data_IF_366245808674
#
_entry.id   IF_366245808674
#
_cell.length_a   1.000
_cell.length_b   1.000
_cell.length_c   1.000
_cell.angle_alpha   90.00
_cell.angle_beta   90.00
_cell.angle_gamma   90.00
#
_symmetry.space_group_name_H-M   'P 1'
#
loop_
_entity.id
_entity.type
_entity.pdbx_description
1 polymer ?
#
# COMPACT_ATOMS: atom_id res chain seq x y z
N UNK A 1 12.45 -6.58 -14.02
CA UNK A 1 12.16 -5.69 -12.55
C UNK A 1 13.59 -5.83 -11.94
N UNK A 2 13.42 -4.61 -11.44
CA UNK A 2 14.68 -4.31 -10.60
C UNK A 2 14.08 -5.09 -8.48
N UNK A 3 14.95 -4.92 -7.74
CA UNK A 3 14.15 -5.44 -5.90
C UNK A 3 13.86 -4.25 -5.85
N UNK A 4 13.25 -5.21 -4.94
CA UNK A 4 12.15 -4.35 -3.88
C UNK A 4 12.74 -3.20 -3.28
N UNK A 5 12.29 -2.31 -3.30
CA UNK A 5 12.85 -1.17 -2.89
C UNK A 5 11.74 0.08 -2.50
N UNK A 6 12.35 0.65 -1.74
CA UNK A 6 11.20 1.52 -0.74
C UNK A 6 9.68 1.19 -1.12
N UNK A 7 8.99 0.08 -0.55
CA UNK A 7 7.63 -0.24 -0.95
C UNK A 7 6.59 0.20 0.37
N UNK A 8 7.26 1.06 1.15
CA UNK A 8 6.40 1.78 2.38
C UNK A 8 6.06 3.13 1.86
N UNK A 9 6.19 3.49 1.09
CA UNK A 9 6.25 5.08 -0.49
C UNK A 9 5.11 4.27 -0.86
N UNK A 10 4.93 2.99 -1.54
CA UNK A 10 3.88 2.28 -2.27
C UNK A 10 2.83 1.77 -1.26
N UNK A 11 2.86 1.69 0.03
CA UNK A 11 1.75 1.94 0.80
C UNK A 11 0.98 3.14 1.58
N UNK A 12 1.48 4.38 1.28
CA UNK A 12 1.10 5.78 1.62
C UNK A 12 2.35 5.89 2.56
N UNK A 13 2.84 5.62 2.51
CA UNK A 13 3.99 6.69 3.92
C UNK A 13 4.66 7.90 3.33
N UNK A 14 4.08 8.82 2.39
CA UNK A 14 4.68 9.90 1.82
C UNK A 14 3.40 10.98 1.60
N UNK A 15 4.33 12.00 1.29
CA UNK A 15 3.73 13.03 1.78
C UNK A 15 3.72 14.04 -0.06
N UNK A 16 4.02 13.01 -1.18
CA UNK A 16 4.66 14.17 -2.59
C UNK A 16 4.22 13.09 -3.43
N UNK A 17 3.55 13.25 -4.56
CA UNK A 17 3.08 13.37 -5.70
C UNK A 17 1.56 12.44 -5.56
N UNK A 18 0.75 12.42 -4.36
CA UNK A 18 -0.43 12.22 -3.94
C UNK A 18 -0.52 11.06 -3.55
N UNK A 19 0.75 10.39 -3.61
CA UNK A 19 0.92 8.63 -3.07
C UNK A 19 0.39 8.48 -2.00
N UNK A 20 -0.05 9.68 -0.82
CA UNK A 20 -0.42 9.06 0.60
C UNK A 20 -2.11 8.81 -0.02
N UNK A 21 -2.54 9.06 -1.17
CA UNK A 21 -4.42 8.75 -1.45
C UNK A 21 -4.13 7.11 -1.42
N UNK A 22 -5.54 6.79 -1.38
CA UNK A 22 -5.88 5.60 -1.41
C UNK A 22 -6.47 5.42 -3.14
N UNK A 23 -6.84 6.55 -3.88
CA UNK A 23 -7.27 6.52 -5.51
C UNK A 23 -6.14 6.78 -6.19
N UNK A 24 -6.26 6.40 -7.48
CA UNK A 24 -5.38 6.92 -8.49
C UNK A 24 -4.81 5.68 -8.71
N UNK A 25 -4.83 5.57 -10.03
CA UNK A 25 -3.70 4.57 -11.07
C UNK A 25 -2.50 5.67 -11.10
N UNK A 26 -1.78 5.57 -11.14
CA UNK A 26 -0.28 5.83 -11.34
C UNK A 26 0.33 5.65 -12.71
N UNK A 27 0.59 4.41 -13.09
CA UNK A 27 1.25 3.60 -13.81
C UNK A 27 0.28 3.17 -15.30
N UNK A 28 -1.13 3.37 -15.14
CA UNK A 28 -1.94 2.81 -16.07
C UNK A 28 -1.88 3.84 -17.28
N UNK A 29 -1.45 5.32 -16.80
CA UNK A 29 -1.15 6.33 -17.57
C UNK A 29 0.68 6.19 -18.65
N UNK A 30 1.19 5.75 -18.03
CA UNK A 30 2.35 5.39 -18.51
C UNK A 30 2.59 4.85 -19.61
N UNK A 31 3.51 5.45 -20.79
CA UNK A 31 3.17 5.34 -22.01
C UNK A 31 2.82 3.67 -22.65
N UNK A 32 3.31 2.51 -22.13
CA UNK A 32 3.50 1.15 -22.45
C UNK A 32 1.78 -0.02 -21.56
N UNK A 33 1.84 0.77 -20.16
CA UNK A 33 0.42 0.67 -19.77
C UNK A 33 -0.51 1.00 -20.77
N UNK A 34 -0.87 2.56 -20.85
CA UNK A 34 -1.68 3.23 -21.61
C UNK A 34 -2.12 2.20 -22.84
N UNK A 35 -0.83 1.58 -24.03
CA UNK A 35 -1.43 0.91 -24.47
C UNK A 35 -2.13 -0.57 -24.52
N UNK A 36 -1.17 -1.11 -23.50
CA UNK A 36 -1.82 -2.48 -23.41
C UNK A 36 -3.32 -2.72 -22.46
N UNK A 37 -3.38 -1.50 -21.86
CA UNK A 37 -5.26 -1.40 -21.09
C UNK A 37 -5.87 -0.96 -22.29
N UNK A 38 -5.54 -1.09 -23.79
CA UNK A 38 -6.27 -0.82 -24.92
C UNK A 38 -6.44 -2.53 -25.65
N UNK A 39 -5.90 -3.35 -24.96
CA UNK A 39 -6.05 -4.51 -25.64
C UNK A 39 -7.09 -5.71 -24.94
N UNK A 40 -8.11 -6.10 -25.40
CA UNK A 40 -8.73 -6.84 -23.93
C UNK A 40 -8.19 -8.04 -23.58
N UNK A 41 -7.58 -8.87 -24.02
CA UNK A 41 -7.02 -9.61 -23.64
C UNK A 41 -5.92 -9.39 -22.30
N UNK A 42 -5.16 -8.38 -22.11
CA UNK A 42 -4.52 -7.50 -21.51
C UNK A 42 -5.34 -7.23 -19.88
N UNK A 43 -6.54 -6.33 -20.42
CA UNK A 43 -7.35 -6.28 -19.34
C UNK A 43 -7.92 -7.50 -18.43
N UNK A 44 -8.10 -7.87 -18.90
CA UNK A 44 -9.04 -9.50 -19.08
C UNK A 44 -8.09 -10.50 -17.70
N UNK A 45 -6.68 -10.34 -17.95
CA UNK A 45 -5.73 -10.63 -17.62
C UNK A 45 -5.02 -10.26 -16.03
N UNK A 46 -5.20 -8.45 -16.10
CA UNK A 46 -4.99 -7.40 -15.08
C UNK A 46 -6.27 -7.89 -14.38
N UNK A 47 -7.82 -8.25 -14.58
CA UNK A 47 -9.06 -8.15 -13.97
C UNK A 47 -8.89 -9.57 -13.37
N UNK A 48 -8.62 -10.69 -14.10
CA UNK A 48 -8.45 -11.80 -13.18
C UNK A 48 -7.30 -12.33 -12.35
N UNK A 49 -6.55 -11.63 -12.64
CA UNK A 49 -5.07 -11.54 -11.76
C UNK A 49 -5.14 -10.52 -9.98
N UNK A 50 -5.80 -9.41 -10.23
CA UNK A 50 -6.61 -8.72 -8.91
C UNK A 50 -7.41 -9.00 -8.60
N UNK A 51 -8.29 -10.24 -9.01
CA UNK A 51 -9.07 -10.79 -8.28
C UNK A 51 -8.92 -11.81 -6.95
N UNK A 52 -7.93 -12.63 -7.55
CA UNK A 52 -6.81 -13.21 -6.86
C UNK A 52 -6.31 -12.74 -5.83
N UNK A 53 -5.43 -11.52 -6.34
CA UNK A 53 -4.60 -10.50 -5.53
C UNK A 53 -5.85 -10.04 -4.45
N UNK A 54 -6.82 -9.76 -4.35
CA UNK A 54 -7.95 -8.99 -3.41
C UNK A 54 -8.55 -10.62 -2.91
N UNK A 55 -8.70 -11.51 -3.27
CA UNK A 55 -8.70 -12.59 -2.54
C UNK A 55 -7.52 -13.37 -1.10
N UNK A 56 -6.83 -12.91 -1.83
CA UNK A 56 -5.80 -12.91 -0.24
C UNK A 56 -5.25 -11.83 0.31
N UNK A 57 -5.93 -10.99 0.50
CA UNK A 57 -5.75 -9.89 1.82
C UNK A 57 -5.99 -10.30 3.30
N UNK A 58 -6.88 -11.96 3.35
CA UNK A 58 -6.80 -12.18 4.82
C UNK A 58 -5.56 -12.67 5.16
N UNK A 59 -4.46 -13.24 4.14
CA UNK A 59 -3.36 -13.60 4.70
C UNK A 59 -2.60 -12.93 4.82
N UNK A 60 -2.61 -11.56 4.34
CA UNK A 60 -1.81 -10.08 4.05
C UNK A 60 -2.11 -9.43 5.84
N UNK A 61 -3.12 -9.33 6.10
CA UNK A 61 -3.57 -9.02 7.05
C UNK A 61 -2.80 -10.20 8.55
N UNK A 62 -2.66 -11.25 8.41
CA UNK A 62 -2.12 -12.15 9.21
C UNK A 62 -0.76 -11.94 9.42
N UNK A 63 -0.28 -11.61 8.08
CA UNK A 63 1.18 -11.46 8.24
C UNK A 63 1.62 -10.07 9.08
N UNK A 64 0.91 -8.96 8.66
CA UNK A 64 0.84 -7.83 9.10
C UNK A 64 1.02 -7.79 10.70
N UNK A 65 0.03 -8.72 11.19
CA UNK A 65 -0.18 -8.67 12.45
C UNK A 65 0.94 -9.57 12.86
N UNK A 66 1.41 -10.45 12.13
CA UNK A 66 2.32 -11.34 13.20
C UNK A 66 3.67 -10.86 13.63
N UNK A 67 4.11 -9.89 11.94
CA UNK A 67 5.39 -8.79 11.71
C UNK A 67 5.18 -7.75 12.93
N UNK A 68 4.10 -7.35 13.49
CA UNK A 68 3.79 -6.10 14.34
C UNK A 68 4.04 -6.85 15.35
N UNK A 69 3.81 -7.77 15.91
CA UNK A 69 3.68 -8.33 17.16
C UNK A 69 5.51 -8.78 17.13
N UNK A 70 5.77 -9.51 16.09
CA UNK A 70 7.25 -9.83 16.24
C UNK A 70 8.33 -8.67 16.44
N UNK A 71 8.12 -7.44 15.52
CA UNK A 71 8.79 -6.07 15.50
C UNK A 71 8.55 -5.21 16.68
N UNK A 72 7.47 -5.68 17.39
CA UNK A 72 7.14 -4.58 18.83
C UNK A 72 7.82 -4.33 20.02
N UNK A 73 9.34 -5.90 20.51
CA UNK A 73 10.48 -5.35 21.41
C UNK A 73 11.27 -4.50 20.11
N UNK A 74 11.94 -4.38 19.45
CA UNK A 74 12.46 -3.88 18.12
C UNK A 74 12.51 -2.35 18.02
N UNK A 75 10.64 -2.08 17.57
CA UNK A 75 10.48 -0.73 17.66
C UNK A 75 10.88 -0.42 19.37
N UNK A 76 10.17 -0.68 20.25
CA UNK A 76 11.05 0.49 21.75
C UNK A 76 12.47 0.24 21.96
N UNK A 77 13.49 -0.41 20.98
CA UNK A 77 14.92 -0.57 21.15
C UNK A 77 15.20 0.79 20.15
N UNK A 78 14.05 0.87 19.12
CA UNK A 78 14.21 1.79 17.74
C UNK A 78 14.05 3.42 18.68
N UNK A 79 12.73 2.85 19.26
CA UNK A 79 12.32 4.59 19.51
C UNK A 79 13.34 5.11 21.20
N UNK A 80 13.72 4.23 22.13
CA UNK A 80 14.89 5.13 22.89
C UNK A 80 16.24 5.14 22.22
N UNK A 81 16.24 4.68 20.67
CA UNK A 81 17.61 5.38 20.34
C UNK A 81 17.57 6.56 19.51
N UNK A 82 16.27 6.43 18.25
CA UNK A 82 15.60 7.46 17.35
C UNK A 82 14.78 8.45 17.79
N UNK A 83 14.08 7.81 18.55
CA UNK A 83 12.41 8.87 19.31
C UNK A 83 11.65 9.47 17.47
N UNK A 84 11.20 8.26 16.98
CA UNK A 84 10.55 9.11 15.57
C UNK A 84 9.07 8.72 15.97
N UNK A 85 8.72 8.65 17.21
CA UNK A 85 7.07 8.62 17.16
C UNK A 85 6.64 10.12 17.75
N UNK A 86 5.47 10.02 17.53
CA UNK A 86 5.06 11.78 17.63
C UNK A 86 5.95 12.84 17.61
N UNK A 87 6.70 12.77 16.30
CA UNK A 87 7.87 13.60 15.88
C UNK A 87 7.47 13.45 14.25
N UNK A 88 7.01 15.13 13.85
CA UNK A 88 7.11 14.68 12.10
C UNK A 88 8.80 14.72 11.51
N UNK A 89 8.31 13.68 10.70
CA UNK A 89 9.75 13.13 9.49
C UNK A 89 9.78 13.49 8.45
N UNK A 90 10.07 14.01 7.61
CA UNK A 90 9.77 13.93 6.04
C UNK A 90 10.14 12.47 5.83
N UNK A 91 9.29 12.25 4.72
CA UNK A 91 8.24 12.83 4.25
C UNK A 91 6.64 11.69 4.91
N UNK A 92 6.79 11.55 5.77
CA UNK A 92 5.63 10.46 6.53
C UNK A 92 4.50 11.74 6.48
N UNK A 93 3.14 11.03 6.13
CA UNK A 93 1.90 12.01 5.99
C UNK A 93 1.36 12.14 7.18
N UNK A 94 1.59 10.98 8.16
CA UNK A 94 1.20 11.08 9.49
C UNK A 94 2.33 10.88 10.49
N UNK A 95 1.67 11.83 12.20
CA UNK A 95 2.13 11.95 13.16
C UNK A 95 1.44 10.79 14.61
N UNK A 96 1.50 10.09 14.24
CA UNK A 96 1.05 8.98 15.68
C UNK A 96 1.79 9.06 16.74
N UNK A 97 1.44 8.95 18.22
CA UNK A 97 2.15 8.78 19.08
C UNK A 97 2.79 6.89 19.85
N UNK A 98 1.99 6.07 18.99
CA UNK A 98 2.14 4.71 19.31
C UNK A 98 2.68 4.13 17.85
N UNK A 99 2.93 2.80 18.19
CA UNK A 99 3.31 2.09 17.07
C UNK A 99 1.94 1.58 16.75
N UNK A 100 1.19 1.25 17.25
CA UNK A 100 0.00 0.28 17.24
C UNK A 100 -0.63 1.18 16.27
N UNK A 101 -1.08 2.76 16.70
CA UNK A 101 -1.98 4.18 15.84
C UNK A 101 -1.19 3.91 14.15
N UNK A 102 0.19 3.60 14.32
CA UNK A 102 0.61 3.62 13.02
C UNK A 102 0.22 1.99 12.02
N UNK A 103 0.18 1.01 12.87
CA UNK A 103 -0.33 -0.16 12.48
C UNK A 103 -1.70 -0.46 12.32
N UNK A 104 -2.58 0.32 12.92
CA UNK A 104 -4.20 0.43 12.69
C UNK A 104 -4.42 1.40 11.10
N UNK A 105 -3.01 2.74 11.06
CA UNK A 105 -3.24 3.65 10.12
C UNK A 105 -3.13 2.96 8.99
N UNK A 106 -2.07 1.91 8.91
CA UNK A 106 -1.75 0.73 7.78
C UNK A 106 -2.53 -0.18 7.45
N UNK A 107 -3.67 -0.69 8.21
CA UNK A 107 -4.74 -0.94 8.09
C UNK A 107 -5.77 -0.94 7.61
N UNK A 108 -5.91 0.59 7.68
CA UNK A 108 -7.26 1.14 7.35
C UNK A 108 -6.63 1.69 5.73
N UNK A 109 -5.22 1.88 5.39
CA UNK A 109 -5.36 2.78 4.24
C UNK A 109 -4.86 1.31 3.60
N UNK A 110 -4.69 0.22 3.49
CA UNK A 110 -4.48 -1.15 2.90
C UNK A 110 -5.91 -1.34 2.63
N UNK A 111 -6.81 -1.79 3.05
CA UNK A 111 -8.62 -2.12 3.08
C UNK A 111 -8.80 -0.97 2.09
N UNK A 112 -8.72 0.30 2.29
CA UNK A 112 -9.23 1.13 1.68
C UNK A 112 -8.81 1.30 0.43
N UNK A 113 -7.87 1.00 -0.18
CA UNK A 113 -6.87 0.75 -1.46
C UNK A 113 -7.32 -0.01 -2.14
N UNK A 114 -7.75 -1.08 -1.64
CA UNK A 114 -7.90 -2.23 -2.08
C UNK A 114 -9.02 -1.88 -2.27
N UNK A 115 -10.22 -1.83 -1.60
CA UNK A 115 -11.55 -1.65 -2.00
C UNK A 115 -11.72 -0.38 -3.22
N UNK A 116 -10.97 0.48 -3.35
CA UNK A 116 -11.31 1.01 -4.16
C UNK A 116 -10.69 0.64 -5.24
N UNK A 117 -9.10 -0.29 -5.64
CA UNK A 117 -8.58 -0.81 -6.31
C UNK A 117 -9.54 -1.35 -7.00
N UNK A 118 -10.24 -2.57 -6.60
CA UNK A 118 -11.37 -3.61 -6.92
C UNK A 118 -12.73 -2.79 -7.28
N UNK A 119 -13.02 -2.23 -6.99
CA UNK A 119 -14.27 -0.66 -7.52
C UNK A 119 -13.76 -0.20 -8.99
N UNK A 120 -12.63 0.19 -9.27
CA UNK A 120 -11.93 1.00 -10.19
C UNK A 120 -11.65 -0.18 -11.85
N UNK A 121 -10.98 -1.69 -11.07
CA UNK A 121 -10.62 -2.08 -12.13
C UNK A 121 -12.07 -3.08 -12.79
N UNK A 122 -12.95 -3.40 -11.69
CA UNK A 122 -14.16 -3.51 -12.30
C UNK A 122 -14.61 -3.24 -13.28
N UNK A 123 -14.54 -1.69 -13.53
CA UNK A 123 -15.50 -0.83 -14.45
C UNK A 123 -14.72 -0.27 -16.10
N UNK A 124 -13.33 -1.22 -15.62
CA UNK A 124 -12.52 -1.14 -17.13
C UNK A 124 -12.92 -2.06 -17.67
N UNK A 125 -13.52 -1.00 -19.07
CA UNK A 125 -14.27 -2.13 -19.93
C UNK A 125 -13.29 -3.05 -20.55
N UNK A 126 -13.58 -4.40 -20.72
CA UNK A 126 -12.98 -5.76 -21.09
C UNK A 126 -13.93 -6.02 -22.68
#
# INVERSE_FOLDING_TARGET
>A
MGPVWDFDIAFGNTTYNDNDKEEGFWLMKAAWFDRLMKEKAFVDRVKARFAEFYAAQPQWYDYLDHYAAYLTPYIQLNEERWKTMNVTLWSNPYVFPTYEDYMKELHRWLKTRMDWMKTEIDKIPS
#
